data_IF_128721878112
#
_entry.id   IF_128721878112
#
_cell.length_a   1.000
_cell.length_b   1.000
_cell.length_c   1.000
_cell.angle_alpha   90.00
_cell.angle_beta   90.00
_cell.angle_gamma   90.00
#
_symmetry.space_group_name_H-M   'P 1'
#
loop_
_entity.id
_entity.type
_entity.pdbx_description
1 polymer ?
#
# COMPACT_ATOMS: atom_id res chain seq x y z
N UNK A 1 21.89 10.01 23.04
CA UNK A 1 21.25 10.80 22.45
C UNK A 1 20.92 10.08 21.25
N UNK A 2 21.47 9.00 20.57
CA UNK A 2 21.32 8.47 19.21
C UNK A 2 20.16 7.33 19.31
N UNK A 3 19.66 7.45 20.41
CA UNK A 3 18.29 6.02 20.40
C UNK A 3 16.92 7.51 20.46
N UNK A 4 17.16 8.25 21.38
CA UNK A 4 16.04 9.64 20.94
C UNK A 4 15.70 10.01 20.13
N UNK A 5 17.00 9.79 18.90
CA UNK A 5 16.79 10.52 17.42
C UNK A 5 16.18 9.26 16.74
N UNK A 6 16.57 7.97 16.89
CA UNK A 6 16.02 6.94 16.47
C UNK A 6 14.22 6.62 16.15
N UNK A 7 14.21 7.18 18.06
CA UNK A 7 12.68 7.24 18.03
C UNK A 7 11.75 7.98 17.57
N UNK A 8 12.02 9.29 17.41
CA UNK A 8 11.53 10.67 16.93
C UNK A 8 11.29 9.96 15.36
N UNK A 9 12.57 9.72 14.51
CA UNK A 9 12.56 9.33 13.17
C UNK A 9 11.39 8.32 12.97
N UNK A 10 11.45 7.47 13.49
CA UNK A 10 10.09 6.35 13.55
C UNK A 10 8.83 6.65 14.24
N UNK A 11 8.74 7.63 15.09
CA UNK A 11 7.08 8.62 14.71
C UNK A 11 7.17 9.31 13.86
N UNK A 12 8.16 10.04 13.18
CA UNK A 12 7.67 10.54 11.52
C UNK A 12 7.40 9.89 10.46
N UNK A 13 8.16 8.99 10.50
CA UNK A 13 7.87 7.97 9.13
C UNK A 13 6.49 7.26 9.59
N UNK A 14 6.31 6.72 10.88
CA UNK A 14 4.80 6.28 11.30
C UNK A 14 3.24 7.40 11.00
N UNK A 15 3.97 8.74 11.26
CA UNK A 15 2.80 10.20 10.96
C UNK A 15 2.77 10.35 9.43
N UNK A 16 4.14 10.15 8.71
CA UNK A 16 4.16 10.26 7.31
C UNK A 16 3.80 9.38 6.33
N UNK A 17 4.22 8.36 6.33
CA UNK A 17 3.24 7.29 6.01
C UNK A 17 2.14 6.73 6.29
N UNK A 18 1.41 7.56 7.46
CA UNK A 18 0.26 7.44 7.77
C UNK A 18 -0.86 8.55 6.73
N UNK A 19 -0.26 9.77 6.89
CA UNK A 19 -0.68 10.77 6.14
C UNK A 19 -1.09 10.52 4.47
N UNK A 20 0.62 10.00 4.02
CA UNK A 20 0.33 9.20 2.44
C UNK A 20 -0.06 8.05 2.15
N UNK A 21 -0.45 7.54 3.14
CA UNK A 21 -1.41 6.06 3.01
C UNK A 21 -3.05 7.00 2.69
N UNK A 22 -3.74 7.63 3.95
CA UNK A 22 -4.37 8.40 3.48
C UNK A 22 -5.11 9.52 2.00
N UNK A 23 -4.06 9.99 1.87
CA UNK A 23 -4.49 10.43 0.46
C UNK A 23 -4.25 9.78 -0.89
N UNK A 24 -3.77 8.26 -0.55
CA UNK A 24 -3.99 7.28 -2.06
C UNK A 24 -5.10 6.52 -1.41
N UNK A 25 -5.39 6.38 -0.50
CA UNK A 25 -6.65 5.44 0.18
C UNK A 25 -7.79 6.79 0.10
N UNK A 26 -8.70 7.43 -0.65
CA UNK A 26 -9.39 8.39 -0.80
C UNK A 26 -10.59 7.28 -0.12
N UNK A 27 -11.79 7.25 1.41
CA UNK A 27 -12.46 6.50 1.38
C UNK A 27 -13.44 6.46 0.10
N UNK A 28 -13.65 4.71 -0.15
CA UNK A 28 -14.42 4.53 -1.43
C UNK A 28 -15.79 4.05 -0.52
N UNK A 29 -16.02 3.93 0.60
CA UNK A 29 -17.13 3.56 1.30
C UNK A 29 -18.66 4.67 0.89
N UNK A 30 -19.11 5.20 0.22
CA UNK A 30 -19.91 6.13 0.09
C UNK A 30 -21.63 5.43 0.00
N UNK A 31 -22.45 5.39 1.44
CA UNK A 31 -23.43 4.66 1.42
C UNK A 31 -24.22 5.75 1.35
N UNK A 32 -24.10 6.58 0.25
CA UNK A 32 -25.18 7.97 -0.17
C UNK A 32 -25.79 8.09 -1.74
N UNK A 33 -25.68 6.53 -2.23
CA UNK A 33 -26.11 6.56 -3.50
C UNK A 33 -27.97 6.36 -3.60
N UNK A 34 -28.53 7.45 -3.31
CA UNK A 34 -30.00 7.89 -3.13
C UNK A 34 -29.87 8.32 -4.94
N UNK A 35 -31.25 8.24 -5.36
CA UNK A 35 -31.47 7.93 -6.64
C UNK A 35 -31.26 9.00 -7.96
N UNK A 36 -30.28 10.17 -7.39
CA UNK A 36 -29.15 11.03 -8.06
C UNK A 36 -28.05 11.33 -7.50
N UNK A 37 -27.20 10.34 -7.99
CA UNK A 37 -25.85 10.22 -7.70
C UNK A 37 -25.76 11.21 -9.05
N UNK A 38 -25.23 12.68 -8.33
CA UNK A 38 -25.03 13.93 -9.68
C UNK A 38 -23.25 13.38 -10.23
N UNK A 39 -24.13 13.72 -11.64
CA UNK A 39 -22.46 13.27 -12.55
C UNK A 39 -21.03 13.54 -11.87
N UNK A 40 -21.00 14.28 -11.10
CA UNK A 40 -20.17 15.02 -10.06
C UNK A 40 -19.37 13.92 -9.38
N UNK A 41 -20.01 13.40 -8.53
CA UNK A 41 -19.50 12.13 -7.85
C UNK A 41 -19.58 10.97 -8.47
N UNK A 42 -19.88 10.08 -9.48
CA UNK A 42 -19.55 9.37 -10.68
C UNK A 42 -17.87 9.55 -10.71
N UNK A 43 -17.73 10.95 -11.39
CA UNK A 43 -16.44 11.81 -12.16
C UNK A 43 -15.33 11.32 -11.30
N UNK A 44 -15.89 11.34 -9.57
CA UNK A 44 -14.44 11.10 -8.32
C UNK A 44 -14.30 10.39 -8.29
N UNK A 45 -15.31 9.24 -8.09
CA UNK A 45 -15.43 7.90 -8.18
C UNK A 45 -14.56 7.15 -8.91
N UNK A 46 -14.63 7.50 -10.42
CA UNK A 46 -13.62 7.09 -11.30
C UNK A 46 -12.02 7.48 -11.45
N UNK A 47 -12.02 8.70 -10.81
CA UNK A 47 -10.48 9.13 -10.74
C UNK A 47 -9.86 8.53 -9.45
N UNK A 48 -10.38 8.25 -8.40
CA UNK A 48 -9.51 7.77 -7.59
C UNK A 48 -8.49 6.96 -7.36
N UNK A 49 -9.26 5.64 -8.49
CA UNK A 49 -8.43 4.80 -8.21
C UNK A 49 -6.94 4.73 -9.41
N UNK A 50 -7.10 5.76 -10.13
CA UNK A 50 -6.41 6.56 -10.85
C UNK A 50 -5.45 7.08 -10.64
N UNK A 51 -5.69 8.48 -9.16
CA UNK A 51 -5.18 8.61 -8.91
C UNK A 51 -4.22 7.81 -7.65
N UNK A 52 -4.59 7.10 -6.81
CA UNK A 52 -3.65 6.68 -6.21
C UNK A 52 -2.55 5.66 -6.96
N UNK A 53 -2.63 5.02 -7.77
CA UNK A 53 -1.80 4.38 -9.11
C UNK A 53 -1.05 5.51 -9.72
N UNK A 54 -1.44 6.67 -9.37
CA UNK A 54 -0.65 7.53 -10.05
C UNK A 54 0.18 8.11 -9.46
N UNK A 55 -0.11 8.33 -7.69
CA UNK A 55 0.16 8.59 -6.80
C UNK A 55 1.72 7.14 -6.11
N UNK A 56 1.43 6.32 -6.50
CA UNK A 56 2.21 5.12 -6.42
C UNK A 56 3.14 4.91 -7.26
N UNK A 57 3.22 5.25 -8.39
CA UNK A 57 4.15 5.28 -9.92
C UNK A 57 4.92 6.57 -8.96
N UNK A 58 4.68 7.88 -8.76
CA UNK A 58 5.49 8.93 -8.38
C UNK A 58 6.14 8.36 -7.42
N UNK A 59 5.25 7.79 -6.02
CA UNK A 59 6.28 7.04 -4.52
C UNK A 59 7.49 6.20 -5.10
N UNK A 60 7.64 5.12 -6.13
CA UNK A 60 8.25 4.25 -6.38
C UNK A 60 9.90 5.21 -7.09
N UNK A 61 8.93 6.00 -8.44
CA UNK A 61 10.15 7.12 -9.09
C UNK A 61 10.78 7.79 -8.16
N UNK A 62 10.05 8.56 -7.03
CA UNK A 62 10.84 9.34 -6.85
C UNK A 62 11.85 8.63 -5.29
N UNK A 63 11.21 7.48 -4.96
CA UNK A 63 12.01 6.52 -4.21
C UNK A 63 13.64 6.04 -5.21
N UNK A 64 13.33 5.72 -6.42
CA UNK A 64 14.52 5.61 -6.94
C UNK A 64 15.35 6.62 -7.50
N UNK A 65 15.37 7.71 -7.48
CA UNK A 65 16.00 9.12 -8.03
C UNK A 65 16.55 9.62 -6.55
N UNK A 66 16.29 9.47 -5.33
CA UNK A 66 16.54 10.02 -4.49
C UNK A 66 17.66 8.38 -3.74
N UNK A 67 17.00 7.31 -4.01
CA UNK A 67 18.29 6.55 -3.95
C UNK A 67 19.56 6.32 -4.63
N UNK A 68 19.31 7.01 -5.99
CA UNK A 68 20.57 6.57 -7.05
C UNK A 68 21.41 8.10 -6.71
N UNK A 69 20.61 9.23 -7.18
CA UNK A 69 21.49 10.24 -6.85
C UNK A 69 21.30 11.01 -5.90
N UNK A 70 20.61 10.81 -4.57
CA UNK A 70 20.45 11.72 -3.49
C UNK A 70 21.07 11.82 -2.37
N UNK A 71 21.67 13.16 -1.87
CA UNK A 71 21.83 12.73 -0.27
C UNK A 71 20.66 12.62 0.70
N UNK A 72 20.93 11.87 2.03
CA UNK A 72 19.23 11.88 2.60
C UNK A 72 19.02 13.12 3.05
N UNK A 73 19.09 14.25 2.74
CA UNK A 73 19.03 15.26 3.24
C UNK A 73 17.94 16.08 2.10
N UNK A 74 18.26 14.97 0.81
CA UNK A 74 17.11 15.27 -0.17
C UNK A 74 16.26 14.66 -0.31
N UNK A 75 16.18 13.71 0.66
CA UNK A 75 14.55 12.46 0.79
C UNK A 75 14.24 13.36 2.51
N UNK A 76 14.42 14.10 3.05
CA UNK A 76 13.97 14.50 4.10
C UNK A 76 13.03 15.97 3.72
N UNK A 77 13.84 16.58 2.63
CA UNK A 77 13.17 17.85 1.88
C UNK A 77 12.13 17.38 1.04
N UNK A 78 12.24 16.72 0.20
CA UNK A 78 11.42 15.89 -0.58
C UNK A 78 10.20 15.45 0.07
N UNK A 79 10.40 14.67 0.83
CA UNK A 79 9.35 14.41 2.39
C UNK A 79 8.54 15.50 2.35
N UNK A 80 9.15 16.87 3.18
CA UNK A 80 8.92 18.17 3.45
C UNK A 80 7.65 18.84 2.46
N UNK A 81 8.46 18.88 0.91
CA UNK A 81 7.41 19.42 0.20
C UNK A 81 6.47 18.52 -0.39
N UNK A 82 6.49 17.36 -0.54
CA UNK A 82 5.02 16.57 -0.47
C UNK A 82 4.30 17.47 0.92
N UNK A 83 4.31 17.09 1.55
CA UNK A 83 3.51 17.11 2.24
C UNK A 83 3.13 18.27 3.24
N UNK A 84 3.84 19.93 2.52
CA UNK A 84 3.62 20.86 2.49
C UNK A 84 2.76 21.20 1.15
N UNK A 85 3.09 20.49 -0.06
CA UNK A 85 2.17 20.74 -1.24
C UNK A 85 0.47 19.79 -0.87
N UNK A 86 0.25 18.82 0.43
CA UNK A 86 -1.06 18.24 0.63
C UNK A 86 -1.39 19.52 1.22
N UNK A 87 -0.98 20.09 2.39
CA UNK A 87 -1.09 21.23 2.92
C UNK A 87 -1.96 22.41 2.27
N UNK A 88 -0.71 23.08 1.23
CA UNK A 88 -1.62 23.82 0.52
C UNK A 88 -2.56 23.60 -0.31
N UNK A 89 -2.69 22.45 -1.30
CA UNK A 89 -4.15 22.02 -1.47
C UNK A 89 -5.42 21.94 -0.51
N UNK A 90 -4.58 21.83 0.77
CA UNK A 90 -6.47 21.28 1.86
C UNK A 90 -6.61 22.66 1.65
N UNK A 91 -5.66 23.87 2.04
CA UNK A 91 -6.05 24.95 2.31
C UNK A 91 -6.79 25.63 1.16
N UNK A 92 -6.13 26.08 -0.13
CA UNK A 92 -7.15 26.41 -1.15
C UNK A 92 -7.82 25.87 -1.29
N UNK A 93 -8.42 24.21 -1.30
CA UNK A 93 -9.81 23.73 -1.97
C UNK A 93 -10.49 23.85 -0.90
N UNK A 94 -11.24 24.51 0.19
CA UNK A 94 -12.12 25.36 1.03
C UNK A 94 -12.60 25.51 0.31
N UNK A 95 -12.73 26.39 -0.65
CA UNK A 95 -14.09 27.12 -1.12
C UNK A 95 -14.26 26.95 -3.12
N UNK A 96 -13.93 25.96 -3.15
CA UNK A 96 -14.22 25.02 -4.00
C UNK A 96 -15.19 24.17 -4.58
N UNK A 97 -16.17 24.17 -5.03
CA UNK A 97 -16.89 23.10 -5.91
C UNK A 97 -17.32 22.85 -6.87
N UNK A 98 -16.46 22.97 -7.63
CA UNK A 98 -16.84 22.77 -9.11
C UNK A 98 -15.97 21.42 -9.19
N UNK A 99 -16.78 20.14 -10.26
CA UNK A 99 -16.05 19.23 -10.73
C UNK A 99 -14.47 19.03 -11.05
N UNK A 100 -14.41 19.56 -11.78
CA UNK A 100 -13.36 19.84 -12.42
C UNK A 100 -11.92 19.77 -11.43
N UNK A 101 -12.34 20.48 -10.71
CA UNK A 101 -11.07 20.99 -9.40
C UNK A 101 -11.43 19.99 -8.69
N UNK A 102 -12.60 18.78 -8.28
CA UNK A 102 -12.51 17.68 -7.67
C UNK A 102 -11.42 16.77 -8.06
N UNK A 103 -11.42 16.13 -9.60
CA UNK A 103 -10.57 15.70 -10.00
C UNK A 103 -9.00 15.99 -10.01
N UNK A 104 -9.11 17.33 -9.91
CA UNK A 104 -7.86 17.93 -10.16
C UNK A 104 -7.26 18.14 -8.49
N UNK A 105 -7.80 18.25 -7.77
CA UNK A 105 -7.73 18.06 -6.13
C UNK A 105 -6.97 16.45 -5.91
N UNK A 106 -7.84 15.59 -6.66
CA UNK A 106 -7.84 14.59 -5.91
C UNK A 106 -6.12 13.99 -6.47
N UNK A 107 -6.20 14.19 -8.10
CA UNK A 107 -4.60 13.99 -8.86
C UNK A 107 -3.65 14.57 -7.97
N UNK A 108 -3.49 15.94 -7.39
CA UNK A 108 -2.71 16.66 -6.78
C UNK A 108 -2.62 15.83 -5.44
N UNK A 109 -3.69 16.13 -4.64
CA UNK A 109 -3.16 15.08 -3.04
C UNK A 109 -2.21 13.70 -3.84
N UNK A 110 -2.88 12.65 -4.67
CA UNK A 110 -1.92 11.61 -4.81
C UNK A 110 -0.95 12.09 -5.43
N UNK A 111 -0.36 12.57 -6.01
CA UNK A 111 1.24 13.29 -6.29
C UNK A 111 2.27 13.62 -5.05
N UNK A 112 1.49 14.31 -4.26
CA UNK A 112 2.23 15.08 -3.17
C UNK A 112 2.15 13.40 -2.20
N UNK A 113 0.94 13.02 -2.27
CA UNK A 113 0.89 11.74 -1.13
C UNK A 113 2.47 10.71 -1.40
N UNK A 114 2.23 10.58 -2.75
CA UNK A 114 3.23 9.84 -3.71
C UNK A 114 5.38 10.36 -3.16
N UNK A 115 5.02 11.41 -3.53
CA UNK A 115 6.07 12.49 -2.95
C UNK A 115 6.63 12.09 -1.86
N UNK A 116 5.81 11.93 -0.76
CA UNK A 116 5.46 12.05 0.71
C UNK A 116 6.33 10.37 1.35
N UNK A 117 5.48 9.38 0.17
CA UNK A 117 5.94 8.27 0.79
C UNK A 117 7.14 7.68 0.03
N UNK A 118 7.23 8.24 -1.14
CA UNK A 118 8.30 7.57 -1.82
C UNK A 118 9.31 8.50 -1.10
N UNK A 119 9.84 9.99 -0.57
CA UNK A 119 10.92 10.20 -0.69
C UNK A 119 11.16 9.75 1.33
N UNK A 120 9.76 9.85 1.88
CA UNK A 120 10.32 9.23 3.07
C UNK A 120 10.85 7.69 3.23
N UNK A 121 9.94 6.93 2.74
CA UNK A 121 10.29 5.69 2.38
C UNK A 121 11.82 5.19 2.19
N UNK A 122 12.41 6.25 0.65
CA UNK A 122 13.71 6.39 0.68
C UNK A 122 14.83 6.80 2.02
N UNK A 123 14.17 7.67 2.55
CA UNK A 123 14.89 8.27 3.86
C UNK A 123 14.88 6.68 5.29
N UNK A 124 14.60 6.68 5.10
CA UNK A 124 13.77 5.38 6.82
C UNK A 124 13.93 4.04 6.46
N UNK A 125 13.88 3.46 5.25
CA UNK A 125 13.56 1.92 5.02
C UNK A 125 15.29 1.31 5.39
N UNK A 126 16.36 2.15 5.21
CA UNK A 126 17.26 1.88 5.60
C UNK A 126 18.09 1.52 6.94
N UNK A 127 17.14 1.58 7.84
CA UNK A 127 17.02 1.85 9.78
C UNK A 127 16.15 0.92 9.83
N UNK A 128 16.56 -0.16 10.70
CA UNK A 128 15.45 -1.20 11.60
C UNK A 128 14.14 -0.62 12.11
N UNK A 129 14.42 0.84 12.88
CA UNK A 129 13.12 1.30 13.58
C UNK A 129 12.61 1.98 12.59
N UNK A 130 12.87 3.43 11.57
CA UNK A 130 12.19 4.18 11.42
C UNK A 130 11.56 3.22 10.06
N UNK A 131 11.84 2.08 9.24
CA UNK A 131 11.46 0.93 8.56
C UNK A 131 10.08 0.67 9.54
N UNK A 132 10.54 -0.02 10.84
CA UNK A 132 9.08 -0.71 11.33
C UNK A 132 7.99 0.67 11.45
N UNK A 133 8.54 1.78 11.61
CA UNK A 133 7.31 3.06 11.74
C UNK A 133 6.65 3.39 10.52
N UNK A 134 7.54 3.15 9.60
CA UNK A 134 6.58 3.15 8.43
C UNK A 134 6.24 2.28 7.66
N UNK A 135 6.26 1.14 7.84
CA UNK A 135 5.53 -0.26 7.92
C UNK A 135 4.53 -0.42 8.80
N UNK A 136 4.39 -0.09 9.65
CA UNK A 136 3.32 0.08 10.71
C UNK A 136 2.42 1.33 10.27
N UNK A 137 2.78 2.45 9.89
CA UNK A 137 2.03 3.11 9.35
C UNK A 137 1.28 3.15 8.10
N UNK A 138 2.12 2.41 6.88
CA UNK A 138 1.14 2.04 5.84
C UNK A 138 0.12 0.97 6.02
N UNK A 139 0.29 0.11 6.67
CA UNK A 139 -0.23 -0.90 7.17
C UNK A 139 -1.43 -1.23 8.19
N UNK A 140 -1.00 0.02 9.17
CA UNK A 140 -2.27 0.42 9.98
C UNK A 140 -3.36 1.35 9.27
N UNK A 141 -3.25 2.06 8.75
CA UNK A 141 -4.17 2.63 7.88
C UNK A 141 -4.49 2.24 6.40
N UNK A 142 -3.90 0.62 5.94
CA UNK A 142 -4.30 -0.08 4.82
C UNK A 142 -5.45 -0.73 5.40
N UNK A 143 -5.01 -1.51 6.37
CA UNK A 143 -6.28 -2.19 7.53
C UNK A 143 -7.88 -1.30 7.85
N UNK A 144 -7.34 -0.15 7.83
CA UNK A 144 -8.14 0.55 8.03
C UNK A 144 -9.32 0.82 7.46
N UNK A 145 -8.83 0.91 6.60
CA UNK A 145 -9.72 1.17 4.91
C UNK A 145 -10.42 3.12 5.20
N UNK A 146 -11.47 2.86 5.82
CA UNK A 146 -12.63 3.89 5.98
C UNK A 146 -12.42 4.33 7.11
N UNK A 147 -11.51 5.96 7.17
CA UNK A 147 -11.77 6.72 8.32
C UNK A 147 -12.68 7.78 8.39
N UNK A 148 -14.06 7.81 7.42
CA UNK A 148 -14.89 8.38 7.79
C UNK A 148 -15.82 8.79 8.83
N UNK A 149 -15.73 7.23 9.72
CA UNK A 149 -16.04 6.92 10.86
C UNK A 149 -15.58 7.62 12.20
N UNK A 150 -14.41 7.39 11.69
CA UNK A 150 -12.69 8.00 13.09
C UNK A 150 -12.77 9.94 13.05
N UNK A 151 -12.77 10.17 11.48
CA UNK A 151 -12.72 11.51 11.83
C UNK A 151 -14.03 12.69 11.77
N UNK A 152 -15.04 11.70 12.15
CA UNK A 152 -16.52 12.61 11.97
C UNK A 152 -16.95 13.35 11.29
N UNK A 153 -16.42 13.05 10.09
CA UNK A 153 -16.98 13.63 8.37
C UNK A 153 -18.65 12.98 8.75
N UNK A 154 -19.41 14.19 8.59
CA UNK A 154 -20.67 14.07 8.52
C UNK A 154 -21.29 13.80 7.01
N UNK A 155 -21.69 12.68 7.39
CA UNK A 155 -22.17 11.97 6.19
C UNK A 155 -23.13 12.73 5.32
N UNK A 156 -23.64 13.86 5.80
CA UNK A 156 -24.75 15.06 5.28
C UNK A 156 -23.87 15.63 3.98
N UNK A 157 -22.80 15.60 3.62
CA UNK A 157 -22.50 16.60 2.02
C UNK A 157 -20.95 15.45 1.65
N UNK A 158 -21.44 15.23 0.32
CA UNK A 158 -20.53 14.68 -0.24
C UNK A 158 -19.25 14.94 -0.78
N UNK A 159 -19.07 16.30 -0.16
CA UNK A 159 -17.27 17.02 -0.57
C UNK A 159 -16.60 16.88 0.72
N UNK A 160 -17.50 16.49 2.12
CA UNK A 160 -16.56 16.53 3.07
C UNK A 160 -15.51 15.18 3.21
N UNK A 161 -15.35 14.41 2.07
CA UNK A 161 -14.67 13.51 1.86
C UNK A 161 -13.30 13.77 1.34
N UNK A 162 -13.33 14.78 0.64
CA UNK A 162 -12.19 15.82 -0.06
C UNK A 162 -11.42 16.43 1.32
N UNK A 163 -12.25 16.29 2.14
CA UNK A 163 -11.23 16.81 3.08
C UNK A 163 -10.62 15.80 4.09
N UNK A 164 -10.41 14.91 3.56
CA UNK A 164 -9.33 13.84 4.08
C UNK A 164 -7.82 13.75 3.81
N UNK A 165 -6.92 13.62 4.07
CA UNK A 165 -6.61 13.61 5.38
C UNK A 165 -7.33 14.80 6.18
N UNK A 166 -7.45 15.31 7.17
CA UNK A 166 -7.58 16.04 8.15
C UNK A 166 -6.68 16.94 8.19
N UNK A 167 -6.57 18.35 8.05
CA UNK A 167 -5.64 19.60 8.04
C UNK A 167 -5.02 19.24 9.43
N UNK A 168 -5.04 18.67 10.22
CA UNK A 168 -4.44 18.62 11.58
C UNK A 168 -3.74 17.55 11.96
N UNK A 169 -3.69 16.26 10.94
CA UNK A 169 -3.22 15.29 10.76
C UNK A 169 -1.78 15.52 9.55
N UNK A 170 -2.07 16.06 8.37
CA UNK A 170 -1.51 16.33 7.79
C UNK A 170 -0.59 17.56 8.39
N UNK A 171 -0.57 18.64 9.07
CA UNK A 171 0.54 19.38 10.12
C UNK A 171 0.97 19.12 10.73
N UNK A 172 0.53 18.08 11.49
CA UNK A 172 1.41 16.88 12.76
C UNK A 172 2.67 16.46 11.89
N UNK A 173 2.36 15.41 10.70
CA UNK A 173 3.38 15.19 9.79
C UNK A 173 4.19 16.19 9.18
N UNK A 174 3.96 17.21 8.75
CA UNK A 174 4.82 18.23 8.34
C UNK A 174 5.91 18.93 9.12
N UNK A 175 5.12 19.33 10.50
CA UNK A 175 6.30 19.54 12.03
C UNK A 175 6.91 18.05 11.89
N UNK A 176 6.51 17.11 11.80
CA UNK A 176 7.31 16.25 12.49
C UNK A 176 8.44 15.60 11.72
N UNK A 177 8.24 16.16 10.38
CA UNK A 177 9.19 15.92 9.20
C UNK A 177 10.18 17.05 9.06
N UNK A 178 9.62 18.47 9.36
CA UNK A 178 10.46 19.34 9.47
C UNK A 178 11.04 19.28 10.29
N UNK A 179 10.92 19.14 11.70
CA UNK A 179 12.35 18.63 12.67
C UNK A 179 13.36 17.75 12.05
N UNK A 180 12.84 16.43 11.76
CA UNK A 180 13.19 15.12 11.40
C UNK A 180 14.79 15.70 10.03
N UNK A 181 14.16 16.98 9.23
CA UNK A 181 14.66 17.40 8.29
C UNK A 181 16.05 18.36 8.80
N UNK A 182 15.62 18.89 9.98
CA UNK A 182 16.70 20.04 10.47
C UNK A 182 17.30 18.84 11.25
N UNK A 183 17.13 17.79 11.94
CA UNK A 183 17.71 16.92 12.56
C UNK A 183 18.88 16.10 11.86
N UNK A 184 18.49 15.58 10.68
CA UNK A 184 19.23 14.49 9.90
C UNK A 184 19.85 15.54 8.81
N UNK A 185 19.76 17.03 8.85
CA UNK A 185 20.52 17.83 8.53
C UNK A 185 22.08 18.10 8.86
N UNK A 186 22.52 17.34 9.56
CA UNK A 186 23.96 17.66 9.86
C UNK A 186 25.79 16.63 8.94
N UNK A 187 25.84 17.52 8.46
CA UNK A 187 26.84 16.95 7.55
C UNK A 187 27.88 15.50 8.16
N UNK A 188 27.58 14.91 9.17
CA UNK A 188 28.32 14.51 10.39
C UNK A 188 27.85 12.72 10.35
N UNK A 189 26.55 13.12 9.74
CA UNK A 189 25.65 11.91 9.57
C UNK A 189 25.10 11.05 8.28
N UNK A 190 26.52 11.67 7.28
CA UNK A 190 26.36 11.72 5.77
C UNK A 190 27.13 11.04 5.44
N UNK A 191 27.93 10.08 5.75
CA UNK A 191 28.80 9.41 5.45
C UNK A 191 27.87 7.99 4.45
N UNK A 192 28.05 8.72 3.29
CA UNK A 192 27.27 7.40 2.30
C UNK A 192 28.47 6.64 2.05
N UNK A 193 27.33 5.71 2.40
CA UNK A 193 28.02 3.98 2.56
C UNK A 193 28.59 4.19 1.16
N UNK A 194 29.77 3.80 0.35
CA UNK A 194 30.38 4.13 -0.79
C UNK A 194 29.14 3.00 -2.01
N UNK A 195 28.66 3.48 -2.97
CA UNK A 195 27.55 2.82 -3.84
C UNK A 195 28.40 2.80 -4.80
N UNK A 196 28.63 1.50 -5.16
CA UNK A 196 28.97 0.89 -6.74
C UNK A 196 27.94 1.77 -7.22
N UNK A 197 28.46 2.84 -8.35
CA UNK A 197 27.65 3.32 -9.87
C UNK A 197 26.70 2.66 -10.04
N UNK A 198 25.41 2.06 -9.78
CA UNK A 198 24.63 1.01 -10.17
C UNK A 198 24.11 2.00 -11.41
N UNK A 199 24.17 1.66 -12.53
CA UNK A 199 22.82 2.28 -13.41
C UNK A 199 21.45 2.60 -13.06
N UNK A 200 20.68 3.47 -14.00
CA UNK A 200 19.58 3.82 -13.24
C UNK A 200 18.59 2.84 -13.03
N UNK A 201 17.93 1.70 -12.05
CA UNK A 201 17.34 0.57 -11.92
C UNK A 201 15.56 1.14 -12.40
N UNK A 202 15.90 1.51 -14.02
CA UNK A 202 14.26 1.48 -14.09
C UNK A 202 13.48 0.53 -13.86
N UNK A 203 14.08 -0.96 -13.35
CA UNK A 203 12.81 -1.90 -13.30
C UNK A 203 11.77 -1.99 -12.11
N UNK A 204 11.91 -1.13 -11.01
CA UNK A 204 10.82 -0.90 -9.82
C UNK A 204 9.77 0.01 -10.83
N UNK A 205 10.25 0.74 -11.58
CA UNK A 205 9.09 2.27 -12.22
C UNK A 205 8.48 0.88 -13.31
N UNK A 206 9.02 0.45 -14.45
CA UNK A 206 8.28 -0.43 -14.78
C UNK A 206 7.28 -1.50 -14.50
N UNK A 207 7.83 -2.20 -13.56
CA UNK A 207 7.54 -3.26 -12.64
C UNK A 207 5.98 -2.76 -12.26
N UNK A 208 5.61 -1.02 -11.71
CA UNK A 208 4.52 -0.68 -10.65
C UNK A 208 3.91 0.04 -12.07
N UNK A 209 4.48 0.63 -13.16
CA UNK A 209 3.94 0.83 -14.02
C UNK A 209 2.91 0.15 -14.68
N UNK A 210 3.72 -0.98 -15.06
CA UNK A 210 2.87 -2.51 -15.52
C UNK A 210 1.62 -2.99 -14.33
N UNK A 211 1.90 -2.96 -13.29
CA UNK A 211 1.11 -3.47 -12.30
C UNK A 211 -0.45 -3.04 -12.51
N UNK A 212 0.21 -1.52 -11.99
CA UNK A 212 -1.21 -0.27 -11.50
C UNK A 212 -1.92 -0.10 -13.28
N UNK A 213 -1.13 -0.01 -14.12
CA UNK A 213 -1.74 0.00 -15.65
C UNK A 213 -3.14 -1.45 -15.75
N UNK A 214 -2.06 -2.70 -15.45
CA UNK A 214 -3.15 -4.17 -15.36
C UNK A 214 -4.40 -3.76 -14.52
N UNK A 215 -4.16 -3.19 -13.19
CA UNK A 215 -5.01 -3.33 -12.44
C UNK A 215 -6.40 -2.11 -12.37
N UNK A 216 -5.91 -0.83 -13.30
CA UNK A 216 -6.81 -0.01 -13.88
C UNK A 216 -7.12 -0.66 -14.81
N UNK A 217 -6.97 -0.82 -15.72
CA UNK A 217 -7.81 -2.03 -16.64
C UNK A 217 -8.71 -3.04 -16.65
N UNK A 218 -8.27 -3.50 -15.85
CA UNK A 218 -9.40 -4.75 -15.10
C UNK A 218 -10.64 -4.12 -14.61
N UNK A 219 -10.09 -3.07 -14.06
CA UNK A 219 -11.45 -3.04 -12.61
C UNK A 219 -12.24 -2.16 -13.35
N UNK A 220 -11.61 -1.17 -14.25
CA UNK A 220 -12.73 -0.27 -15.09
C UNK A 220 -13.44 -1.48 -16.30
N UNK A 221 -13.00 -2.14 -16.92
CA UNK A 221 -13.12 -3.23 -17.56
C UNK A 221 -14.26 -3.79 -17.02
N UNK A 222 -13.84 -4.42 -15.84
CA UNK A 222 -14.69 -5.41 -15.10
C UNK A 222 -16.30 -4.72 -14.98
N UNK A 223 -15.95 -3.36 -14.33
CA UNK A 223 -17.25 -2.03 -13.69
C UNK A 223 -18.15 -2.26 -14.93
N UNK A 224 -17.40 -2.00 -16.52
CA UNK A 224 -18.21 -1.82 -17.25
C UNK A 224 -18.90 -2.92 -17.58
N UNK A 225 -18.65 -4.33 -17.71
CA UNK A 225 -19.13 -5.17 -17.93
C UNK A 225 -20.22 -5.77 -17.32
N UNK A 226 -20.29 -5.08 -15.47
CA UNK A 226 -21.54 -5.41 -14.90
C UNK A 226 -22.59 -4.95 -15.10
N UNK A 227 -22.27 -3.29 -15.91
CA UNK A 227 -23.34 -2.84 -16.48
C UNK A 227 -24.67 -3.60 -17.61
N UNK A 228 -23.77 -4.60 -18.21
CA UNK A 228 -24.84 -5.70 -19.19
C UNK A 228 -25.49 -6.83 -18.84
N UNK A 229 -26.89 -7.05 -19.30
CA UNK A 229 -27.05 -8.67 -18.13
C UNK A 229 -26.69 -9.59 -18.44
N UNK A 230 -25.78 -10.30 -18.05
CA UNK A 230 -24.70 -11.60 -18.44
C UNK A 230 -24.67 -12.41 -17.12
N UNK A 231 -24.06 -13.54 -17.53
CA UNK A 231 -23.39 -14.70 -16.55
C UNK A 231 -21.58 -13.63 -16.19
N UNK A 232 -21.36 -13.28 -14.96
CA UNK A 232 -19.92 -12.70 -15.08
C UNK A 232 -18.66 -13.61 -15.18
N UNK A 233 -19.06 -14.82 -14.80
CA UNK A 233 -17.64 -15.83 -14.06
C UNK A 233 -16.37 -14.98 -15.27
N UNK A 234 -17.25 -15.61 -16.05
CA UNK A 234 -15.65 -15.48 -17.27
C UNK A 234 -14.68 -14.48 -17.21
N UNK A 235 -15.51 -13.17 -17.08
CA UNK A 235 -14.97 -11.93 -17.04
C UNK A 235 -14.26 -11.52 -15.80
N UNK A 236 -14.44 -12.12 -14.49
CA UNK A 236 -14.10 -12.20 -13.17
C UNK A 236 -12.94 -12.64 -13.16
N UNK A 237 -13.24 -14.02 -14.26
CA UNK A 237 -12.04 -15.21 -13.90
C UNK A 237 -11.01 -14.38 -15.07
N UNK A 238 -11.03 -13.59 -15.81
CA UNK A 238 -10.42 -13.17 -16.76
C UNK A 238 -9.35 -11.81 -16.16
N UNK A 239 -9.91 -11.30 -15.53
CA UNK A 239 -9.69 -9.91 -14.66
C UNK A 239 -8.66 -10.29 -13.88
N UNK A 240 -9.36 -11.71 -12.94
CA UNK A 240 -8.15 -11.52 -11.92
C UNK A 240 -6.92 -13.23 -12.33
N UNK A 241 -6.76 -13.41 -13.31
CA UNK A 241 -6.31 -14.06 -14.19
C UNK A 241 -5.04 -13.17 -14.66
N UNK A 242 -5.34 -11.88 -15.30
CA UNK A 242 -4.45 -10.67 -16.36
C UNK A 242 -3.95 -10.05 -14.87
N UNK A 243 -4.07 -9.84 -13.75
CA UNK A 243 -3.82 -9.38 -12.45
C UNK A 243 -2.69 -10.29 -12.19
N UNK A 244 -2.84 -11.29 -11.61
CA UNK A 244 -2.01 -12.54 -11.19
C UNK A 244 -1.06 -12.64 -12.04
N UNK A 245 -1.13 -12.31 -13.84
CA UNK A 245 0.41 -12.41 -14.71
C UNK A 245 0.76 -10.98 -14.39
N UNK A 246 0.17 -9.69 -14.72
CA UNK A 246 0.64 -8.75 -14.33
C UNK A 246 1.66 -8.41 -13.11
N UNK A 247 0.49 -9.09 -12.14
CA UNK A 247 1.72 -9.07 -11.02
C UNK A 247 2.87 -10.17 -10.60
N UNK A 248 3.02 -11.18 -11.36
CA UNK A 248 4.36 -11.61 -11.54
C UNK A 248 5.05 -11.61 -12.38
N UNK A 249 4.62 -11.00 -13.57
CA UNK A 249 5.43 -10.27 -14.51
C UNK A 249 6.70 -9.02 -13.77
N UNK A 250 5.44 -8.42 -13.17
CA UNK A 250 5.90 -7.00 -12.23
C UNK A 250 7.13 -7.11 -10.89
N UNK A 251 6.62 -8.70 -10.37
CA UNK A 251 7.79 -9.40 -9.14
C UNK A 251 8.98 -9.63 -10.04
N UNK A 252 8.92 -10.48 -11.10
CA UNK A 252 10.38 -10.50 -12.03
C UNK A 252 11.40 -9.78 -12.70
N UNK A 253 9.95 -8.38 -12.76
CA UNK A 253 10.79 -7.43 -13.77
C UNK A 253 11.75 -6.56 -12.18
N UNK A 254 11.75 -6.94 -11.05
CA UNK A 254 12.15 -6.34 -9.39
C UNK A 254 13.43 -7.32 -9.65
N UNK A 255 14.49 -7.09 -8.71
CA UNK A 255 15.84 -7.20 -8.42
C UNK A 255 15.76 -8.35 -7.43
N UNK A 256 16.43 -9.29 -7.52
CA UNK A 256 16.70 -10.48 -6.96
C UNK A 256 15.41 -10.95 -6.15
N UNK A 257 14.94 -11.41 -5.03
CA UNK A 257 13.76 -11.74 -4.65
C UNK A 257 12.99 -10.64 -4.01
N UNK A 258 13.19 -9.52 -4.51
CA UNK A 258 12.33 -8.65 -3.66
C UNK A 258 10.89 -8.45 -4.73
N UNK A 259 10.67 -8.89 -5.31
CA UNK A 259 9.12 -8.95 -5.97
C UNK A 259 8.06 -10.14 -4.95
N UNK A 260 8.38 -10.62 -4.35
CA UNK A 260 8.05 -11.28 -3.18
C UNK A 260 7.01 -10.67 -2.09
N UNK A 261 7.83 -8.80 -1.99
CA UNK A 261 7.11 -7.99 -1.76
C UNK A 261 5.94 -7.67 -2.32
N UNK A 262 5.68 -7.62 -3.21
CA UNK A 262 4.44 -6.80 -4.66
C UNK A 262 3.81 -8.07 -4.27
N UNK A 263 3.91 -9.50 -4.29
CA UNK A 263 3.12 -10.31 -4.79
C UNK A 263 2.05 -10.83 -3.29
N UNK A 264 3.10 -10.35 -2.55
CA UNK A 264 2.35 -10.62 -0.86
C UNK A 264 1.02 -9.94 -1.02
N UNK A 265 1.76 -8.00 -1.38
CA UNK A 265 0.39 -6.98 -1.32
C UNK A 265 -0.46 -7.20 -2.38
N UNK A 266 -0.20 -7.39 -3.27
CA UNK A 266 -0.89 -8.28 -4.62
C UNK A 266 -2.58 -9.15 -4.09
N UNK A 267 -2.09 -10.74 -2.96
CA UNK A 267 -2.78 -10.75 -2.79
C UNK A 267 -3.29 -10.31 -1.45
N UNK A 268 -2.97 -9.43 -0.79
CA UNK A 268 -3.40 -8.94 0.72
C UNK A 268 -4.73 -8.05 0.04
N UNK A 269 -4.37 -7.04 -1.06
CA UNK A 269 -5.24 -6.05 -1.35
C UNK A 269 -6.70 -6.86 -1.27
N UNK A 270 -6.64 -7.37 -2.23
CA UNK A 270 -8.41 -8.57 -2.46
C UNK A 270 -8.65 -8.89 -1.54
N UNK A 271 -7.59 -9.78 -0.61
CA UNK A 271 -8.19 -10.21 0.36
C UNK A 271 -8.62 -9.35 1.38
N UNK A 272 -7.71 -8.64 1.58
CA UNK A 272 -8.85 -7.25 2.57
C UNK A 272 -9.86 -6.51 2.04
N UNK A 273 -9.96 -6.12 0.65
CA UNK A 273 -11.27 -5.85 -0.08
C UNK A 273 -12.54 -6.38 0.28
N UNK A 274 -12.33 -8.10 -0.08
CA UNK A 274 -13.32 -8.83 0.17
C UNK A 274 -14.03 -8.99 1.64
N UNK A 275 -13.40 -8.34 3.04
CA UNK A 275 -14.28 -8.16 4.34
C UNK A 275 -14.98 -7.44 3.67
N UNK A 276 -15.30 -6.22 3.30
CA UNK A 276 -15.68 -4.99 3.38
C UNK A 276 -15.67 -4.17 4.17
N UNK A 277 -16.20 -2.99 3.66
CA UNK A 277 -16.49 -2.15 5.20
C UNK A 277 -17.06 -2.36 6.31
N UNK A 278 -16.98 -2.33 7.42
CA UNK A 278 -17.33 -2.16 8.86
C UNK A 278 -17.27 -1.04 9.64
N UNK A 279 -18.40 -0.44 10.51
CA UNK A 279 -18.12 0.24 11.08
C UNK A 279 -16.84 -0.26 12.47
N UNK A 280 -16.11 0.13 12.53
CA UNK A 280 -15.34 0.08 13.86
C UNK A 280 -15.37 0.93 15.20
N UNK A 281 -15.50 0.35 16.25
CA UNK A 281 -15.53 1.87 17.60
C UNK A 281 -13.72 1.35 18.10
N UNK A 282 -13.85 3.42 17.76
CA UNK A 282 -12.32 3.43 17.85
C UNK A 282 -11.16 2.38 19.02
N UNK A 283 -11.57 2.33 20.34
CA UNK A 283 -11.08 1.44 20.84
C UNK A 283 -10.33 -0.16 19.60
N UNK A 284 -11.12 -0.56 18.59
CA UNK A 284 -10.19 -1.46 17.95
C UNK A 284 -9.01 -0.91 17.33
N UNK A 285 -8.93 -0.05 17.01
CA UNK A 285 -7.92 0.89 16.62
C UNK A 285 -6.99 0.41 17.13
N UNK A 286 -6.61 0.37 18.78
CA UNK A 286 -5.38 0.31 19.49
C UNK A 286 -4.81 -1.27 18.97
N UNK A 287 -6.23 -2.13 18.71
CA UNK A 287 -6.03 -3.38 18.42
C UNK A 287 -5.03 -3.95 17.22
N UNK A 288 -5.73 -3.11 16.33
CA UNK A 288 -5.44 -3.44 15.09
C UNK A 288 -3.67 -3.00 15.28
N UNK A 289 -3.44 -1.50 15.80
CA UNK A 289 -1.80 -1.09 15.33
C UNK A 289 -1.02 -2.22 16.16
N UNK A 290 -1.68 -2.57 17.39
CA UNK A 290 -0.73 -3.91 18.14
C UNK A 290 -0.60 -5.22 17.50
N UNK A 291 -2.09 -5.32 16.66
CA UNK A 291 -1.91 -6.83 15.71
C UNK A 291 -0.54 -6.71 15.01
N UNK A 292 -0.62 -5.34 14.32
CA UNK A 292 0.23 -5.29 12.73
C UNK A 292 1.26 -5.24 13.42
N UNK A 293 1.62 -4.70 14.25
CA UNK A 293 3.06 -4.26 15.30
C UNK A 293 3.79 -6.00 15.66
N UNK A 294 2.57 -6.63 15.90
CA UNK A 294 3.19 -8.32 16.48
C UNK A 294 3.39 -8.58 15.02
N UNK A 295 2.38 -8.89 13.90
CA UNK A 295 2.95 -9.17 12.94
C UNK A 295 3.86 -8.88 11.95
N UNK A 296 4.24 -7.54 12.11
CA UNK A 296 5.80 -7.03 11.66
C UNK A 296 6.97 -7.81 11.95
N UNK A 297 6.94 -7.76 13.90
CA UNK A 297 8.19 -8.58 14.46
C UNK A 297 8.39 -9.99 14.08
N UNK A 298 7.13 -10.90 13.72
CA UNK A 298 7.17 -11.88 13.41
C UNK A 298 7.68 -12.24 11.98
N UNK A 299 6.96 -11.76 11.06
CA UNK A 299 7.47 -11.70 9.97
C UNK A 299 8.86 -11.57 9.60
N UNK A 300 9.39 -10.74 10.39
CA UNK A 300 10.97 -10.17 10.49
C UNK A 300 11.61 -10.92 11.14
N UNK A 301 11.25 -12.24 12.43
CA UNK A 301 11.91 -13.13 12.93
C UNK A 301 11.75 -14.35 12.03
N UNK A 302 11.04 -14.49 11.32
CA UNK A 302 10.87 -15.75 10.51
C UNK A 302 10.39 -14.87 8.79
N UNK A 303 11.57 -14.81 8.40
CA UNK A 303 10.56 -14.32 6.83
C UNK A 303 10.67 -15.42 6.10
N UNK A 304 9.27 -15.97 6.47
CA UNK A 304 8.60 -16.70 5.54
C UNK A 304 7.44 -16.51 4.16
N UNK A 305 7.54 -15.53 2.97
CA UNK A 305 7.03 -14.98 2.57
C UNK A 305 5.64 -16.29 1.85
N UNK A 306 5.66 -17.26 1.97
CA UNK A 306 4.71 -18.63 1.45
C UNK A 306 4.09 -18.96 2.75
N UNK A 307 4.73 -18.20 3.85
CA UNK A 307 3.62 -18.50 4.84
C UNK A 307 2.45 -16.75 4.81
N UNK A 308 3.53 -16.31 4.81
CA UNK A 308 2.28 -14.96 4.49
C UNK A 308 0.81 -14.93 3.27
N UNK A 309 1.54 -15.65 2.49
CA UNK A 309 0.48 -16.37 1.19
C UNK A 309 -0.69 -17.00 1.86
N UNK A 310 -0.24 -18.11 2.88
CA UNK A 310 -0.87 -19.05 3.24
C UNK A 310 -1.75 -18.36 4.16
N UNK A 311 -1.62 -17.17 4.88
CA UNK A 311 -1.98 -16.19 5.69
C UNK A 311 -2.99 -15.37 4.77
N UNK A 312 -2.49 -14.97 4.18
CA UNK A 312 -3.90 -14.56 3.11
C UNK A 312 -4.89 -14.98 2.55
N UNK A 313 -4.44 -16.77 2.14
CA UNK A 313 -5.04 -17.55 1.87
C UNK A 313 -6.89 -17.84 3.03
N UNK A 314 -5.57 -17.50 3.99
CA UNK A 314 -6.86 -18.62 5.24
C UNK A 314 -8.08 -16.54 5.11
N UNK A 315 -7.44 -15.69 5.25
CA UNK A 315 -8.44 -14.52 5.16
C UNK A 315 -9.30 -14.57 4.19
N UNK A 316 -9.20 -15.29 2.75
CA UNK A 316 -9.92 -15.01 1.92
C UNK A 316 -11.05 -16.19 1.92
N UNK A 317 -10.61 -16.89 2.66
CA UNK A 317 -11.81 -18.49 3.14
C UNK A 317 -12.37 -17.80 3.94
N UNK A 318 -11.69 -17.34 5.18
CA UNK A 318 -12.95 -16.73 6.20
C UNK A 318 -13.64 -15.18 5.47
N UNK A 319 -13.00 -14.73 4.71
CA UNK A 319 -14.38 -13.79 3.79
C UNK A 319 -15.38 -14.49 3.28
N UNK A 320 -15.07 -16.24 2.62
CA UNK A 320 -16.35 -16.78 2.08
C UNK A 320 -17.07 -17.12 3.15
N UNK A 321 -17.24 -17.63 4.18
CA UNK A 321 -17.85 -17.95 5.26
C UNK A 321 -18.10 -16.79 6.37
N UNK A 322 -17.93 -15.58 6.06
CA UNK A 322 -18.59 -14.60 6.58
C UNK A 322 -19.03 -14.01 5.88
N UNK A 323 -19.13 -13.89 4.73
CA UNK A 323 -20.36 -13.37 4.00
C UNK A 323 -21.93 -13.81 4.03
N UNK A 324 -22.36 -13.14 4.34
CA UNK A 324 -23.72 -13.33 4.66
C UNK A 324 -24.06 -13.04 6.38
N UNK A 325 -23.03 -13.09 7.26
CA UNK A 325 -23.01 -12.90 8.40
C UNK A 325 -22.78 -11.34 8.79
N UNK A 326 -24.02 -10.73 8.99
CA UNK A 326 -23.93 -9.31 9.52
C UNK A 326 -24.04 -9.07 11.15
N UNK A 327 -22.57 -10.21 11.72
CA UNK A 327 -22.43 -10.03 13.12
C UNK A 327 -20.60 -9.10 12.91
N UNK A 328 -21.33 -7.43 13.83
CA UNK A 328 -20.26 -7.03 14.25
C UNK A 328 -18.58 -7.80 14.91
N UNK A 329 -18.76 -8.71 15.78
CA UNK A 329 -17.92 -9.56 16.79
C UNK A 329 -17.02 -9.93 15.24
N UNK A 330 -17.36 -10.66 14.09
CA UNK A 330 -16.45 -11.49 13.48
C UNK A 330 -16.23 -10.11 12.37
N UNK A 331 -16.25 -9.22 11.99
CA UNK A 331 -15.91 -8.31 11.26
C UNK A 331 -14.82 -7.93 12.51
N UNK A 332 -14.87 -7.70 13.57
CA UNK A 332 -13.71 -7.19 14.35
C UNK A 332 -12.70 -8.03 14.35
N UNK A 333 -13.13 -9.36 14.40
CA UNK A 333 -12.22 -10.56 14.47
C UNK A 333 -11.08 -10.47 13.17
N UNK A 334 -11.75 -10.53 12.13
CA UNK A 334 -11.43 -10.32 10.61
C UNK A 334 -10.58 -8.82 10.35
N UNK A 335 -10.88 -7.85 10.88
CA UNK A 335 -10.24 -6.43 10.93
C UNK A 335 -8.50 -6.92 11.74
N UNK A 336 -8.49 -7.63 13.32
CA UNK A 336 -7.22 -7.83 13.66
C UNK A 336 -6.94 -9.01 13.16
N UNK A 337 -7.65 -9.80 12.56
CA UNK A 337 -6.41 -11.00 11.74
C UNK A 337 -5.88 -10.31 10.30
N UNK A 338 -6.40 -9.43 9.55
CA UNK A 338 -6.15 -8.78 8.47
C UNK A 338 -4.90 -7.78 9.33
N UNK A 339 -5.10 -7.41 10.07
CA UNK A 339 -4.09 -6.53 10.47
C UNK A 339 -2.79 -7.38 10.89
N UNK A 340 -2.67 -8.42 11.55
CA UNK A 340 -1.83 -9.02 12.23
C UNK A 340 -1.02 -9.89 10.91
N UNK A 341 -2.10 -10.40 9.44
CA UNK A 341 -1.25 -10.61 8.59
C UNK A 341 -0.70 -10.04 7.47
N UNK A 342 -1.24 -8.53 7.75
CA UNK A 342 -0.40 -7.43 6.44
C UNK A 342 0.62 -7.04 7.06
N UNK A 343 0.93 -6.90 8.46
CA UNK A 343 1.98 -6.86 9.43
C UNK A 343 2.78 -7.85 8.86
N UNK A 344 2.55 -9.29 9.15
CA UNK A 344 3.59 -10.48 8.82
C UNK A 344 3.78 -10.15 7.39
N UNK A 345 3.33 -10.10 6.24
CA UNK A 345 3.19 -10.02 5.10
C UNK A 345 4.77 -9.26 4.51
N UNK A 346 4.55 -7.50 5.12
CA UNK A 346 5.56 -6.28 5.29
C UNK A 346 6.83 -7.08 5.81
N UNK A 347 6.79 -7.65 7.26
CA UNK A 347 7.98 -8.38 7.57
C UNK A 347 8.48 -8.95 7.16
N UNK A 348 7.72 -10.06 6.37
CA UNK A 348 8.31 -11.18 5.84
C UNK A 348 8.96 -10.63 4.23
N UNK A 349 8.50 -10.22 4.07
CA UNK A 349 8.79 -9.32 2.64
C UNK A 349 10.43 -8.82 2.25
N UNK A 350 10.87 -8.34 3.67
CA UNK A 350 12.48 -7.78 3.47
C UNK A 350 13.19 -7.41 2.57
N UNK A 351 12.59 -6.52 1.92
CA UNK A 351 12.98 -5.72 0.46
C UNK A 351 14.93 -5.14 0.67
N UNK A 352 15.62 -5.77 -0.37
CA UNK A 352 17.03 -5.68 0.12
C UNK A 352 17.37 -4.49 -0.72
N UNK A 353 16.33 -3.69 -1.81
CA UNK A 353 15.84 -2.61 -2.44
C UNK A 353 15.06 -1.84 -1.96
N UNK A 354 15.35 -0.83 -1.81
CA UNK A 354 14.46 0.36 -0.98
C UNK A 354 13.36 1.00 -1.50
N UNK A 355 13.60 1.12 -2.99
CA UNK A 355 12.24 1.45 -3.78
C UNK A 355 11.68 0.07 -4.24
N UNK A 356 11.80 -1.34 -4.21
CA UNK A 356 11.18 -1.85 -3.96
C UNK A 356 10.39 -2.36 -2.91
N UNK A 357 11.24 -1.86 -1.46
CA UNK A 357 10.10 -1.61 -0.05
C UNK A 357 9.60 -0.83 -0.03
N UNK A 358 9.25 0.61 -0.97
CA UNK A 358 8.13 1.67 -1.09
C UNK A 358 7.17 0.77 -1.73
N UNK A 359 7.97 0.17 -3.33
CA UNK A 359 6.78 -0.46 -4.45
C UNK A 359 5.88 -1.78 -3.74
N UNK A 360 6.29 -2.36 -2.60
CA UNK A 360 5.62 -3.34 -2.15
C UNK A 360 4.53 -2.74 -0.93
N UNK A 361 4.81 -1.41 -0.50
CA UNK A 361 3.88 -0.93 0.56
C UNK A 361 3.11 -0.06 -0.01
N UNK A 362 3.49 0.66 -1.46
CA UNK A 362 2.44 1.56 -2.12
C UNK A 362 1.61 0.49 -2.70
N UNK A 363 1.98 -0.30 -2.93
CA UNK A 363 0.98 -1.58 -4.15
C UNK A 363 -0.26 -1.62 -2.64
N UNK A 364 0.01 -1.67 -1.52
CA UNK A 364 -1.07 -1.68 -0.77
C UNK A 364 -2.34 -1.03 -0.73
N UNK A 365 -2.06 0.15 -1.36
CA UNK A 365 -2.95 1.54 -2.00
C UNK A 365 -3.65 1.57 -3.08
N UNK A 366 -2.70 0.44 -3.90
CA UNK A 366 -3.95 0.39 -5.26
C UNK A 366 -4.77 -0.28 -5.16
N UNK A 367 -5.92 -0.27 -5.56
CA UNK A 367 -7.31 -0.96 -5.63
C UNK A 367 -6.79 -2.50 -6.71
N UNK A 368 -7.87 -3.48 -6.05
CA UNK A 368 -7.93 -4.67 -6.85
C UNK A 368 -9.47 -4.78 -7.34
N UNK A 369 -9.41 -6.05 -8.53
CA UNK A 369 -10.19 -6.07 -9.49
C UNK A 369 -11.68 -6.58 -8.23
N UNK A 370 -10.88 -7.38 -6.85
CA UNK A 370 -12.37 -7.26 -6.09
C UNK A 370 -13.18 -6.21 -5.72
N UNK A 371 -12.40 -4.66 -5.74
CA UNK A 371 -13.01 -3.74 -5.47
C UNK A 371 -13.94 -3.37 -6.96
N UNK A 372 -13.86 -3.59 -7.78
CA UNK A 372 -14.92 -3.40 -8.99
C UNK A 372 -16.07 -4.77 -8.99
N UNK A 373 -16.47 -5.73 -7.65
CA UNK A 373 -17.50 -6.49 -7.41
C UNK A 373 -18.13 -5.90 -7.25
N UNK A 374 -19.67 -6.22 -7.21
CA UNK A 374 -20.70 -5.33 -6.64
C UNK A 374 -20.42 -6.53 -4.93
N UNK A 375 -21.02 -5.56 -3.83
CA UNK A 375 -20.73 -6.45 -2.60
C UNK A 375 -22.67 -6.12 -1.81
N UNK A 376 -23.11 -6.88 -0.82
CA UNK A 376 -24.32 -6.64 -0.81
C UNK A 376 -24.54 -5.88 0.10
N UNK A 377 -25.63 -4.86 -0.54
CA UNK A 377 -26.16 -3.51 0.09
C UNK A 377 -25.27 -2.20 -0.51
N UNK A 378 -24.57 -2.55 -1.36
CA UNK A 378 -24.17 -1.23 -1.94
C UNK A 378 -25.12 -0.22 -3.33
N UNK A 379 -25.78 0.43 -2.85
CA UNK A 379 -26.38 1.22 -4.19
C UNK A 379 -25.13 2.18 -5.18
N UNK A 380 -26.19 2.30 -6.24
CA UNK A 380 -27.12 1.56 -6.90
C UNK A 380 -26.68 0.03 -6.98
N UNK A 381 -27.95 -0.77 -6.78
CA UNK A 381 -27.97 -2.03 -6.64
C UNK A 381 -27.58 -2.85 -8.25
N UNK A 382 -26.22 -2.79 -8.28
CA UNK A 382 -25.86 -3.45 -9.57
C UNK A 382 -25.92 -4.98 -9.46
N UNK A 383 -26.49 -5.42 -10.74
CA UNK A 383 -27.13 -6.53 -10.72
C UNK A 383 -26.77 -7.81 -9.68
N UNK A 384 -27.02 -7.77 -8.61
CA UNK A 384 -27.09 -8.76 -7.70
C UNK A 384 -26.96 -9.93 -7.80
N UNK A 385 -26.62 -10.43 -9.13
CA UNK A 385 -26.54 -11.98 -9.09
C UNK A 385 -24.86 -12.41 -8.92
N UNK A 386 -24.40 -12.09 -8.51
CA UNK A 386 -22.84 -12.09 -7.95
C UNK A 386 -23.22 -13.27 -6.96
N UNK A 387 -22.97 -14.18 -6.93
CA UNK A 387 -23.29 -15.32 -5.56
C UNK A 387 -22.75 -15.11 -4.15
N UNK A 388 -23.24 -15.07 -3.27
CA UNK A 388 -22.69 -14.45 -1.87
C UNK A 388 -21.40 -14.95 -1.70
N UNK A 389 -20.30 -14.22 -1.55
CA UNK A 389 -19.17 -14.57 -1.29
C UNK A 389 -18.04 -14.82 -2.01
N UNK A 390 -18.56 -14.10 -3.73
CA UNK A 390 -17.78 -13.98 -5.04
C UNK A 390 -16.84 -13.52 -4.58
N UNK A 391 -16.76 -12.01 -4.28
CA UNK A 391 -15.42 -11.50 -4.30
C UNK A 391 -14.31 -11.90 -3.13
N UNK A 392 -14.66 -12.80 -1.88
CA UNK A 392 -13.79 -13.62 -1.17
C UNK A 392 -13.05 -14.95 -2.40
N UNK A 393 -13.42 -15.41 -3.36
CA UNK A 393 -13.90 -16.31 -4.07
C UNK A 393 -12.60 -16.33 -4.95
N UNK A 394 -12.83 -14.84 -5.38
CA UNK A 394 -11.72 -13.82 -6.06
C UNK A 394 -10.61 -13.83 -5.40
N UNK A 395 -10.43 -13.48 -4.64
CA UNK A 395 -9.53 -13.08 -3.33
C UNK A 395 -8.53 -14.72 -3.46
N UNK A 396 -9.13 -15.60 -3.13
CA UNK A 396 -8.55 -16.95 -2.65
C UNK A 396 -7.96 -16.88 -4.57
N UNK A 397 -8.52 -16.86 -5.21
CA UNK A 397 -8.05 -17.28 -6.91
C UNK A 397 -6.74 -16.73 -7.16
N UNK A 398 -6.94 -15.20 -6.86
CA UNK A 398 -5.93 -14.17 -6.88
C UNK A 398 -4.79 -14.88 -5.84
N UNK A 399 -4.88 -15.14 -4.47
CA UNK A 399 -3.78 -15.57 -3.26
C UNK A 399 -3.41 -16.61 -3.95
N UNK A 400 -4.12 -17.63 -4.59
CA UNK A 400 -3.26 -18.59 -5.14
C UNK A 400 -2.44 -18.86 -6.20
N UNK A 401 -2.61 -17.79 -7.46
CA UNK A 401 -2.39 -17.02 -8.77
C UNK A 401 -0.86 -16.44 -8.24
N UNK A 402 -0.70 -15.66 -6.55
CA UNK A 402 0.02 -14.90 -6.38
C UNK A 402 1.29 -16.29 -5.72
N UNK A 403 0.84 -16.94 -4.92
CA UNK A 403 1.41 -18.45 -4.44
C UNK A 403 2.42 -18.98 -5.84
N UNK A 404 1.63 -18.86 -6.51
CA UNK A 404 1.86 -19.89 -8.15
C UNK A 404 3.69 -19.06 -8.67
N UNK A 405 2.85 -17.75 -8.30
CA UNK A 405 3.76 -16.86 -9.16
C UNK A 405 5.10 -16.58 -7.98
N UNK A 406 4.94 -16.68 -6.62
CA UNK A 406 6.20 -16.98 -6.05
C UNK A 406 7.29 -18.01 -6.26
N UNK A 407 6.21 -19.18 -6.15
CA UNK A 407 7.03 -20.44 -6.44
C UNK A 407 8.35 -20.17 -7.84
N UNK A 408 7.24 -20.23 -9.14
CA UNK A 408 7.96 -19.67 -10.34
C UNK A 408 9.13 -18.54 -10.06
N UNK A 409 9.07 -17.78 -9.22
CA UNK A 409 10.16 -16.42 -8.48
C UNK A 409 11.27 -17.27 -8.34
N UNK A 410 11.26 -17.87 -6.98
CA UNK A 410 12.21 -18.86 -6.16
C UNK A 410 12.64 -19.84 -6.87
N UNK A 411 11.82 -20.48 -7.96
CA UNK A 411 12.51 -21.51 -8.87
C UNK A 411 13.53 -20.63 -10.30
N UNK A 412 13.30 -19.57 -10.79
CA UNK A 412 13.91 -18.93 -11.09
C UNK A 412 15.21 -18.26 -10.92
N UNK A 413 15.02 -17.78 -9.05
CA UNK A 413 15.74 -17.44 -9.10
C UNK A 413 16.64 -17.70 -7.82
N UNK A 414 17.08 -19.14 -7.20
CA UNK A 414 17.62 -19.32 -6.50
C UNK A 414 18.40 -18.98 -5.32
N UNK A 415 18.66 -18.92 -4.15
CA UNK A 415 19.52 -18.30 -3.35
C UNK A 415 20.94 -18.76 -3.77
N UNK A 416 21.46 -18.02 -3.89
CA UNK A 416 23.25 -18.24 -4.26
C UNK A 416 23.60 -18.33 -3.06
N UNK A 417 23.92 -19.55 -2.16
CA UNK A 417 24.51 -19.93 -1.22
C UNK A 417 25.41 -19.53 -1.12
N UNK A 418 26.14 -18.50 -0.31
CA UNK A 418 27.41 -17.72 -0.58
C UNK A 418 28.24 -19.29 0.18
N UNK A 419 28.95 -19.27 -1.02
CA UNK A 419 30.15 -20.54 -0.76
C UNK A 419 31.09 -20.47 0.36
N UNK A 420 30.81 -20.57 1.77
CA UNK A 420 31.53 -21.33 2.71
C UNK A 420 32.98 -21.50 2.44
N UNK A 421 32.89 -22.46 0.79
CA UNK A 421 34.11 -23.19 0.44
C UNK A 421 35.16 -21.90 0.56
N UNK A 422 35.38 -20.76 0.63
CA UNK A 422 36.24 -19.63 0.56
C UNK A 422 36.86 -19.39 2.10
N UNK A 423 37.12 -20.67 2.23
CA UNK A 423 38.36 -20.83 3.51
C UNK A 423 39.33 -20.82 3.06
N UNK A 424 39.77 -19.89 3.49
CA UNK A 424 41.70 -19.20 3.90
C UNK A 424 42.85 -20.32 2.80
N UNK A 425 43.41 -19.76 1.81
CA UNK A 425 44.37 -20.28 1.31
C UNK A 425 45.33 -20.75 2.33
N UNK A 426 44.94 -22.22 3.14
CA UNK A 426 46.72 -22.63 4.20
C UNK A 426 47.44 -22.82 3.39
N UNK A 427 48.30 -22.18 3.64
CA UNK A 427 49.87 -21.87 2.77
C UNK A 427 50.45 -20.84 2.81
N UNK A 428 50.29 -19.73 3.64
CA UNK A 428 51.31 -18.80 3.39
C UNK A 428 52.89 -19.45 4.06
N UNK A 429 53.57 -19.47 2.86
CA UNK A 429 55.07 -19.82 3.27
C UNK A 429 55.38 -19.02 4.35
N UNK A 430 56.33 -19.46 5.46
CA UNK A 430 57.14 -18.67 6.35
C UNK A 430 58.15 -19.84 6.61
N UNK A 431 59.56 -20.12 6.16
CA UNK A 431 60.64 -20.08 7.23
C UNK A 431 61.88 -19.48 6.12
N UNK A 432 62.40 -19.17 6.78
CA UNK A 432 63.87 -18.31 6.37
C UNK A 432 65.02 -19.10 7.16
#
# INVERSE_FOLDING_TARGET
MRRIGETFDTITAFCGAAVAGVTLLLPLTYTWSGESASYRVAALYASVPRGATVGVVVAVTVAVLIHTFARPRVAWNTALAGASGLLINHLVGTDVSAPDLLTTRNYVDSICGGLLLGALGAAVLRRPLPAFGFALGSVGFFVFGDFAELLHIRVQTPYTVLQTPPRWLILTALVSIALSAIRNSSPARQAREPGEQSELPIAPIISIMLFGLMVIAGTEWLTRQYDRPGGHTMDIAMAAGATVIAATVAAMLLPRRDGAGLLLAASLVPAAESMGATPRPLWILVAILVAAGFGIVGGLAAPMPSFGLFLTGVLAVYSIAVAGHGNIVLHGIGGIGLALVAGYCCGAAKPRYVPSGVLALGALFLPSVVSALPEAGELPTRDATAGVGTSGRTAMVITLGCAVGLAVLYRYRPLTRANVAAAAPAGAVADI
#
